data_IF_141120159359
#
_entry.id   IF_141120159359
#
_cell.length_a   1.000
_cell.length_b   1.000
_cell.length_c   1.000
_cell.angle_alpha   90.00
_cell.angle_beta   90.00
_cell.angle_gamma   90.00
#
_symmetry.space_group_name_H-M   'P 1'
#
loop_
_entity.id
_entity.type
_entity.pdbx_description
1 polymer ?
#
# COMPACT_ATOMS: atom_id res chain seq x y z
N UNK A 1 -28.52 -11.24 -0.93
CA UNK A 1 -29.09 -12.71 -0.44
C UNK A 1 -28.02 -13.88 -0.81
N UNK A 2 -27.37 -13.68 -1.42
CA UNK A 2 -26.13 -14.74 -1.49
C UNK A 2 -24.96 -15.16 -1.19
N UNK A 3 -24.91 -14.14 0.05
CA UNK A 3 -23.77 -14.07 1.00
C UNK A 3 -24.23 -15.25 2.23
N UNK A 4 -25.33 -15.47 2.19
CA UNK A 4 -25.90 -15.67 3.47
C UNK A 4 -25.78 -17.40 3.57
N UNK A 5 -25.13 -18.15 2.64
CA UNK A 5 -25.08 -19.71 2.82
C UNK A 5 -23.26 -19.94 3.03
N UNK A 6 -22.74 -19.27 2.50
CA UNK A 6 -21.31 -19.51 3.50
C UNK A 6 -21.19 -19.92 4.51
N UNK A 7 -21.57 -21.13 4.82
CA UNK A 7 -20.74 -21.79 6.52
C UNK A 7 -19.85 -20.97 6.93
N UNK A 8 -19.93 -20.32 7.89
CA UNK A 8 -18.03 -19.35 7.75
C UNK A 8 -17.04 -20.94 8.59
N UNK A 9 -17.53 -22.33 8.23
CA UNK A 9 -16.34 -23.19 8.96
C UNK A 9 -15.97 -24.01 8.07
N UNK A 10 -16.53 -23.68 6.78
CA UNK A 10 -15.63 -25.13 5.61
C UNK A 10 -14.31 -24.46 4.91
N UNK A 11 -13.71 -24.18 6.15
CA UNK A 11 -12.07 -24.26 4.85
C UNK A 11 -11.79 -24.88 3.84
N UNK A 12 -12.37 -26.06 3.79
CA UNK A 12 -11.90 -26.75 2.17
C UNK A 12 -12.64 -26.44 1.68
N UNK A 13 -13.34 -25.64 0.67
CA UNK A 13 -14.20 -25.47 0.29
C UNK A 13 -13.46 -23.57 -0.33
N UNK A 14 -13.48 -23.06 1.19
CA UNK A 14 -13.44 -21.58 0.95
C UNK A 14 -11.92 -20.59 0.86
N UNK A 15 -11.00 -22.00 1.35
CA UNK A 15 -9.45 -21.27 1.53
C UNK A 15 -8.85 -20.17 0.63
N UNK A 16 -9.52 -19.83 -0.52
CA UNK A 16 -8.90 -19.13 -1.57
C UNK A 16 -9.34 -17.87 -1.17
N UNK A 17 -10.57 -17.87 -0.77
CA UNK A 17 -11.09 -16.47 -0.31
C UNK A 17 -10.50 -15.81 1.09
N UNK A 18 -10.12 -17.00 2.00
CA UNK A 18 -9.56 -16.62 3.16
C UNK A 18 -7.86 -16.34 3.01
N UNK A 19 -7.19 -17.01 2.37
CA UNK A 19 -6.13 -16.64 1.58
C UNK A 19 -5.81 -14.93 1.18
N UNK A 20 -6.72 -14.70 0.30
CA UNK A 20 -6.82 -13.42 -0.42
C UNK A 20 -6.87 -12.51 0.54
N UNK A 21 -8.39 -12.71 1.41
CA UNK A 21 -7.82 -11.46 2.66
C UNK A 21 -7.19 -11.81 3.47
N UNK A 22 -6.36 -12.89 3.85
CA UNK A 22 -5.28 -12.36 5.09
C UNK A 22 -4.30 -12.04 4.04
N UNK A 23 -3.61 -12.24 3.08
CA UNK A 23 -2.70 -11.93 2.24
C UNK A 23 -2.73 -10.29 1.87
N UNK A 24 -3.95 -9.70 1.44
CA UNK A 24 -4.41 -7.91 1.34
C UNK A 24 -4.14 -7.52 2.92
N UNK A 25 -4.64 -8.17 3.80
CA UNK A 25 -4.40 -7.48 5.34
C UNK A 25 -2.35 -7.61 5.22
N UNK A 26 -2.19 -8.42 5.38
CA UNK A 26 -0.57 -8.47 5.54
C UNK A 26 0.15 -7.42 4.52
N UNK A 27 -0.11 -7.49 3.17
CA UNK A 27 0.64 -6.64 2.24
C UNK A 27 0.35 -4.80 2.71
N UNK A 28 -1.24 -5.01 2.87
CA UNK A 28 -1.19 -3.56 4.06
C UNK A 28 -0.33 -2.96 4.84
N UNK A 29 -0.61 -3.58 6.32
CA UNK A 29 0.13 -4.12 7.12
C UNK A 29 1.87 -3.51 6.80
N UNK A 30 2.15 -4.29 5.82
CA UNK A 30 3.60 -4.07 5.64
C UNK A 30 4.03 -3.21 4.41
N UNK A 31 3.37 -2.60 3.92
CA UNK A 31 3.59 -1.46 3.31
C UNK A 31 2.97 -0.13 4.18
N UNK A 32 2.18 0.00 5.06
CA UNK A 32 2.28 0.88 5.62
C UNK A 32 3.37 0.85 7.03
N UNK A 33 4.16 0.02 7.60
CA UNK A 33 5.53 0.29 8.13
C UNK A 33 6.79 0.34 7.32
N UNK A 34 6.42 0.19 6.08
CA UNK A 34 7.75 0.70 5.09
C UNK A 34 7.75 2.19 4.72
N UNK A 35 6.55 2.43 4.76
CA UNK A 35 5.95 4.12 4.50
C UNK A 35 6.51 4.57 5.50
N UNK A 36 6.40 4.17 7.10
CA UNK A 36 5.96 4.94 8.25
C UNK A 36 8.00 4.94 8.36
N UNK A 37 9.01 3.62 8.39
CA UNK A 37 10.00 3.67 8.36
C UNK A 37 10.83 4.50 7.39
N UNK A 38 10.16 4.50 6.08
CA UNK A 38 10.68 5.61 4.99
C UNK A 38 10.47 7.15 5.64
N UNK A 39 9.55 7.36 6.15
CA UNK A 39 9.01 8.93 6.31
C UNK A 39 9.92 9.07 7.75
N UNK A 40 10.17 8.09 8.91
CA UNK A 40 11.28 8.15 9.81
C UNK A 40 12.65 8.55 9.55
N UNK A 41 13.18 8.67 8.00
CA UNK A 41 14.45 9.03 7.69
C UNK A 41 14.68 10.58 7.72
N UNK A 42 13.40 10.98 7.64
CA UNK A 42 13.38 12.58 7.37
C UNK A 42 13.24 13.40 8.74
N UNK A 43 12.93 12.68 9.28
CA UNK A 43 12.32 12.92 11.00
C UNK A 43 13.95 12.64 12.37
N UNK A 44 14.54 13.73 12.42
CA UNK A 44 15.67 13.76 13.57
C UNK A 44 14.70 12.48 14.96
N UNK A 45 14.17 12.85 15.13
CA UNK A 45 13.23 12.05 16.44
C UNK A 45 13.08 10.20 15.83
N UNK A 46 12.72 10.06 14.90
CA UNK A 46 12.70 8.71 14.51
C UNK A 46 13.64 8.08 14.06
N UNK A 47 14.79 9.04 13.45
CA UNK A 47 16.32 8.51 12.47
C UNK A 47 16.65 7.53 13.83
N UNK A 48 16.39 7.35 14.89
CA UNK A 48 17.22 6.35 15.91
C UNK A 48 16.17 4.83 15.22
N UNK A 49 15.12 4.93 14.87
CA UNK A 49 14.38 3.56 14.40
C UNK A 49 14.64 2.99 13.25
N UNK A 50 15.23 3.94 11.91
CA UNK A 50 15.12 3.57 11.02
C UNK A 50 16.44 2.50 10.75
N UNK A 51 16.30 1.38 9.97
CA UNK A 51 16.83 0.81 9.60
C UNK A 51 17.05 0.01 8.33
N UNK A 52 17.58 0.54 7.16
CA UNK A 52 17.78 0.55 5.75
C UNK A 52 16.99 -0.77 5.30
N UNK A 53 17.64 -1.80 5.94
CA UNK A 53 17.44 -3.37 5.43
C UNK A 53 15.99 -3.71 5.66
N UNK A 54 15.45 -3.34 6.80
CA UNK A 54 13.96 -3.23 7.25
C UNK A 54 13.31 -3.13 6.21
N UNK A 55 13.77 -1.48 5.85
CA UNK A 55 12.74 -1.15 5.18
C UNK A 55 12.25 -1.63 3.49
N UNK A 56 13.75 -2.25 3.41
CA UNK A 56 13.39 -2.61 2.13
C UNK A 56 13.08 -4.50 2.23
N UNK A 57 13.59 -5.08 3.20
CA UNK A 57 12.45 -6.24 3.43
C UNK A 57 10.88 -6.25 3.41
N UNK A 58 10.63 -4.88 4.15
CA UNK A 58 9.06 -4.91 4.44
C UNK A 58 8.59 -4.11 2.98
N UNK A 59 9.04 -3.59 2.44
CA UNK A 59 8.99 -3.21 1.32
C UNK A 59 8.90 -4.30 -0.01
N UNK A 60 9.28 -5.40 0.33
CA UNK A 60 9.24 -6.69 -0.55
C UNK A 60 8.28 -7.61 0.28
N UNK A 61 8.46 -7.39 1.07
CA UNK A 61 7.21 -8.52 1.82
C UNK A 61 6.02 -7.66 1.29
N UNK A 62 5.96 -6.66 1.57
CA UNK A 62 4.27 -6.46 0.51
C UNK A 62 3.93 -6.83 -0.90
N UNK A 63 5.10 -6.46 -1.42
CA UNK A 63 5.04 -6.93 -2.66
C UNK A 63 4.51 -8.50 -2.84
N UNK A 64 5.32 -9.19 -2.36
CA UNK A 64 4.87 -10.46 -2.32
C UNK A 64 3.79 -10.96 -1.52
N UNK A 65 2.87 -10.31 -0.77
CA UNK A 65 1.59 -10.78 -0.33
C UNK A 65 0.97 -9.95 -1.12
N UNK A 66 1.21 -8.84 -1.86
CA UNK A 66 0.14 -8.15 -2.61
C UNK A 66 0.13 -9.71 -3.98
N UNK A 67 1.19 -10.19 -4.50
CA UNK A 67 1.33 -11.35 -5.50
C UNK A 67 0.17 -12.68 -5.39
N UNK A 68 0.37 -12.58 -3.81
CA UNK A 68 -0.50 -13.85 -2.92
C UNK A 68 -2.17 -13.55 -2.98
N UNK A 69 -2.01 -12.31 -2.94
CA UNK A 69 -3.41 -11.64 -3.01
C UNK A 69 -4.33 -11.68 -3.83
N UNK A 70 -3.58 -10.83 -5.06
CA UNK A 70 -3.88 -11.14 -6.34
C UNK A 70 -3.91 -12.98 -7.46
N UNK A 71 -3.25 -13.45 -7.07
CA UNK A 71 -3.11 -15.05 -7.46
C UNK A 71 -3.78 -15.79 -6.84
N UNK A 72 -4.09 -15.63 -5.32
CA UNK A 72 -5.36 -16.15 -5.01
C UNK A 72 -6.67 -15.59 -4.98
N UNK A 73 -7.01 -14.81 -5.73
CA UNK A 73 -8.47 -14.26 -6.37
C UNK A 73 -9.32 -15.58 -7.76
N UNK A 74 -7.31 -15.97 -8.26
CA UNK A 74 -7.86 -16.96 -9.25
C UNK A 74 -8.83 -18.02 -8.82
N UNK A 75 -8.44 -18.44 -7.70
CA UNK A 75 -9.19 -19.74 -7.38
C UNK A 75 -10.20 -19.17 -6.74
N UNK A 76 -10.76 -18.72 -6.18
CA UNK A 76 -11.93 -18.07 -5.75
C UNK A 76 -13.40 -18.93 -6.46
N UNK A 77 -14.17 -19.72 -5.95
CA UNK A 77 -15.16 -20.22 -6.68
C UNK A 77 -16.40 -19.40 -6.46
N UNK A 78 -16.22 -18.04 -6.19
CA UNK A 78 -17.53 -17.81 -6.04
C UNK A 78 -17.66 -16.46 -7.26
N UNK A 79 -16.07 -15.29 -7.46
CA UNK A 79 -16.10 -14.38 -8.32
C UNK A 79 -15.74 -15.39 -9.62
N UNK A 80 -14.73 -16.29 -9.91
CA UNK A 80 -14.33 -16.39 -10.85
C UNK A 80 -13.64 -15.57 -11.80
N UNK A 81 -12.82 -14.74 -10.94
CA UNK A 81 -11.72 -13.68 -11.66
C UNK A 81 -10.93 -14.86 -12.92
N UNK A 82 -10.55 -13.85 -13.67
CA UNK A 82 -9.61 -14.27 -15.02
C UNK A 82 -8.96 -13.49 -14.57
N UNK A 83 -7.48 -14.38 -15.62
CA UNK A 83 -6.36 -13.09 -15.61
C UNK A 83 -6.11 -12.16 -16.07
N UNK A 84 -7.11 -11.88 -16.94
CA UNK A 84 -7.10 -10.24 -17.35
C UNK A 84 -8.12 -9.47 -16.05
N UNK A 85 -8.93 -9.66 -15.47
CA UNK A 85 -9.35 -8.86 -14.10
C UNK A 85 -8.39 -8.74 -13.39
N UNK A 86 -7.38 -9.57 -13.03
CA UNK A 86 -6.55 -9.42 -12.29
C UNK A 86 -5.07 -8.74 -12.44
N UNK A 87 -4.63 -8.85 -13.73
CA UNK A 87 -3.54 -8.07 -14.32
C UNK A 87 -3.78 -6.63 -14.81
N UNK A 88 -4.74 -6.66 -15.55
CA UNK A 88 -5.30 -5.24 -16.34
C UNK A 88 -6.09 -4.35 -15.34
N UNK A 89 -5.00 -3.14 -14.63
CA UNK A 89 -6.50 -2.24 -14.58
C UNK A 89 -7.25 -1.71 -15.54
N UNK A 90 -8.80 -1.60 -15.02
CA UNK A 90 -10.10 -1.10 -15.38
C UNK A 90 -10.44 -2.09 -16.56
N UNK A 91 -9.97 -3.74 -16.45
CA UNK A 91 -10.13 -4.63 -17.43
C UNK A 91 -11.78 -5.54 -16.77
N UNK A 92 -11.33 -5.77 -15.46
CA UNK A 92 -12.86 -6.17 -15.20
C UNK A 92 -14.21 -5.82 -15.08
N UNK A 93 -14.99 -6.72 -15.26
CA UNK A 93 -16.46 -6.18 -15.71
C UNK A 93 -17.45 -7.27 -14.59
N UNK A 94 -16.91 -7.60 -13.71
CA UNK A 94 -17.40 -8.24 -12.63
C UNK A 94 -18.49 -7.45 -12.02
N UNK A 95 -19.56 -7.68 -11.38
CA UNK A 95 -20.43 -6.73 -10.49
C UNK A 95 -20.22 -6.80 -9.03
N UNK A 96 -19.82 -8.01 -8.75
CA UNK A 96 -19.77 -8.22 -6.97
C UNK A 96 -18.51 -7.21 -6.35
N UNK A 97 -17.62 -7.01 -7.19
CA UNK A 97 -16.56 -5.48 -6.95
C UNK A 97 -16.61 -4.70 -7.31
N UNK A 98 -16.54 -3.60 -7.30
CA UNK A 98 -16.37 -2.07 -8.17
C UNK A 98 -15.10 -2.42 -8.84
N UNK A 99 -15.20 -2.89 -10.07
CA UNK A 99 -14.64 -2.73 -10.94
C UNK A 99 -13.33 -1.14 -11.37
N UNK A 100 -13.92 -0.69 -10.77
CA UNK A 100 -13.02 1.25 -10.92
C UNK A 100 -11.76 0.61 -10.02
N UNK A 101 -12.46 0.47 -8.04
CA UNK A 101 -11.60 0.27 -7.49
C UNK A 101 -10.63 -0.96 -7.48
N UNK A 102 -11.02 -1.88 -7.79
CA UNK A 102 -10.08 -2.58 -8.55
C UNK A 102 -9.05 -2.84 -9.51
N UNK A 103 -9.25 -1.75 -10.22
CA UNK A 103 -8.36 -1.31 -11.20
C UNK A 103 -7.13 -0.61 -10.96
N UNK A 104 -7.81 0.54 -9.66
CA UNK A 104 -7.01 0.97 -8.98
C UNK A 104 -6.15 0.63 -8.12
N UNK A 105 -6.27 -0.67 -7.55
CA UNK A 105 -5.60 -1.46 -6.50
C UNK A 105 -4.37 -2.06 -7.60
N UNK A 106 -4.69 -2.60 -8.95
CA UNK A 106 -3.86 -3.12 -9.83
C UNK A 106 -2.71 -1.90 -9.80
N UNK A 107 -3.23 -0.73 -10.19
CA UNK A 107 -2.62 0.12 -10.47
C UNK A 107 -1.63 0.57 -9.52
N UNK A 108 -1.47 0.66 -8.37
CA UNK A 108 -1.18 0.65 -7.10
C UNK A 108 0.08 -0.78 -6.70
N UNK A 109 -0.25 -1.44 -7.46
CA UNK A 109 0.53 -2.75 -7.29
C UNK A 109 1.36 -2.35 -8.09
N UNK A 110 1.51 -2.38 -9.65
CA UNK A 110 2.65 -1.88 -9.94
C UNK A 110 3.15 -0.82 -9.89
N UNK A 111 2.64 0.12 -9.39
CA UNK A 111 3.47 1.44 -8.69
C UNK A 111 4.58 0.98 -7.49
N UNK A 112 4.31 0.14 -6.83
CA UNK A 112 5.28 -0.63 -5.55
C UNK A 112 5.88 -1.66 -5.88
N UNK A 113 5.48 -2.27 -7.26
CA UNK A 113 6.20 -3.38 -7.56
C UNK A 113 7.55 -2.62 -8.67
N UNK A 114 7.30 -1.58 -9.07
CA UNK A 114 8.36 -0.60 -10.21
C UNK A 114 9.25 -0.03 -8.15
N UNK A 115 8.70 0.69 -7.89
CA UNK A 115 9.62 1.83 -6.77
C UNK A 115 10.03 0.62 -5.95
N UNK A 116 9.83 -0.67 -5.50
CA UNK A 116 10.10 -2.02 -4.98
C UNK A 116 11.99 -2.00 -5.78
N UNK A 117 11.54 -2.83 -6.85
CA UNK A 117 12.45 -3.01 -7.97
C UNK A 117 13.91 -1.57 -8.33
N UNK A 118 13.05 -0.32 -8.80
CA UNK A 118 13.95 0.60 -8.59
C UNK A 118 15.01 1.04 -7.03
N UNK A 119 14.43 0.36 -6.33
CA UNK A 119 15.05 1.22 -4.71
C UNK A 119 16.08 -0.34 -4.79
N UNK A 120 16.52 -1.68 -4.96
CA UNK A 120 16.67 -2.67 -5.35
C UNK A 120 18.55 -2.20 -6.27
N UNK A 121 18.47 -1.21 -7.50
CA UNK A 121 18.86 -1.05 -8.64
C UNK A 121 19.63 0.75 -8.18
N UNK A 122 18.88 1.20 -7.42
CA UNK A 122 19.27 2.25 -7.24
C UNK A 122 21.02 2.85 -7.52
N UNK A 123 21.60 2.03 -6.93
CA UNK A 123 23.21 2.02 -7.87
C UNK A 123 23.54 2.53 -9.57
N UNK A 124 22.65 2.18 -9.88
CA UNK A 124 22.50 1.67 -11.30
C UNK A 124 21.57 2.99 -12.03
N UNK A 125 21.16 3.39 -11.42
CA UNK A 125 20.45 3.91 -11.51
C UNK A 125 20.34 5.85 -11.45
N UNK A 126 19.99 6.66 -12.23
CA UNK A 126 20.51 8.12 -11.96
C UNK A 126 19.22 8.42 -10.69
N UNK A 127 20.23 9.35 -9.62
CA UNK A 127 19.53 9.69 -8.59
C UNK A 127 18.21 10.39 -8.53
N UNK A 128 18.20 11.26 -9.76
CA UNK A 128 16.95 11.97 -9.56
C UNK A 128 15.99 11.56 -10.00
N UNK A 129 15.93 10.19 -10.84
CA UNK A 129 14.94 9.52 -11.62
C UNK A 129 14.80 8.36 -10.13
N UNK A 130 15.34 7.57 -9.54
CA UNK A 130 15.44 6.89 -8.62
C UNK A 130 14.56 7.87 -7.64
N UNK A 131 14.40 9.27 -7.21
CA UNK A 131 14.52 9.93 -6.12
C UNK A 131 12.48 10.38 -6.59
N UNK A 132 12.01 10.62 -7.96
CA UNK A 132 11.13 11.12 -8.08
C UNK A 132 9.94 9.73 -8.98
N UNK A 133 10.74 8.04 -8.99
CA UNK A 133 9.73 7.58 -8.95
C UNK A 133 9.38 6.94 -7.10
N UNK A 134 10.10 7.40 -6.06
CA UNK A 134 10.23 6.79 -5.02
C UNK A 134 8.87 7.82 -4.13
N UNK A 135 9.38 8.94 -4.76
CA UNK A 135 7.83 10.35 -4.31
C UNK A 135 6.99 9.86 -4.65
N UNK A 136 6.44 8.96 -5.40
CA UNK A 136 5.24 8.56 -5.57
C UNK A 136 4.35 7.40 -4.81
N UNK A 137 5.52 7.32 -3.81
CA UNK A 137 5.16 6.26 -2.25
C UNK A 137 3.12 6.83 -1.86
N UNK A 138 3.55 8.33 -2.00
CA UNK A 138 2.29 8.72 -0.76
C UNK A 138 0.98 8.40 -1.80
N UNK A 139 0.77 8.91 -3.54
CA UNK A 139 0.21 8.19 -4.36
C UNK A 139 -0.21 6.98 -4.74
N UNK A 140 0.52 5.95 -4.60
CA UNK A 140 0.42 4.98 -4.34
C UNK A 140 -0.28 4.12 -3.16
N UNK A 141 0.09 4.38 -2.05
CA UNK A 141 -0.47 4.21 -0.30
C UNK A 141 -1.90 4.93 -1.20
N UNK A 142 -2.38 6.05 -1.46
CA UNK A 142 -3.75 6.02 -1.55
C UNK A 142 -4.41 5.45 -2.31
N UNK A 143 -3.66 5.07 -3.57
CA UNK A 143 -4.62 3.82 -3.95
C UNK A 143 -4.99 2.78 -3.27
N UNK A 144 -3.68 2.10 -2.66
CA UNK A 144 -4.17 1.05 -1.98
C UNK A 144 -5.34 1.02 -0.60
N UNK A 145 -5.46 2.25 0.06
CA UNK A 145 -6.72 2.63 0.80
C UNK A 145 -7.69 2.80 0.03
N UNK A 146 -7.97 3.40 -1.15
CA UNK A 146 -9.02 3.10 -1.72
C UNK A 146 -9.92 2.16 -2.70
N UNK A 147 -8.54 0.93 -2.64
CA UNK A 147 -9.03 -0.09 -3.13
C UNK A 147 -9.61 -1.23 -1.91
N UNK A 148 -8.65 -1.08 -1.21
CA UNK A 148 -9.34 -1.27 0.41
C UNK A 148 -10.64 -0.90 1.11
N UNK A 149 -10.56 -0.04 0.91
CA UNK A 149 -12.12 0.26 1.81
C UNK A 149 -12.97 0.53 0.68
N UNK A 150 -13.43 0.77 -0.96
CA UNK A 150 -14.31 0.10 -1.24
C UNK A 150 -14.78 -1.22 -2.01
N UNK A 151 -13.75 -1.74 -1.86
CA UNK A 151 -13.56 -3.79 -2.37
C UNK A 151 -13.19 -4.34 -1.22
N UNK A 152 -12.86 -4.09 0.07
CA UNK A 152 -12.56 -4.79 1.29
C UNK A 152 -13.40 -5.04 1.80
N UNK A 153 -14.03 -6.40 2.06
CA UNK A 153 -15.18 -6.99 2.86
C UNK A 153 -15.21 -6.82 3.85
N UNK A 154 -14.06 -6.89 4.63
CA UNK A 154 -14.01 -6.80 6.31
C UNK A 154 -13.80 -5.47 6.42
N UNK A 155 -13.57 -4.52 5.79
CA UNK A 155 -13.72 -2.96 5.94
C UNK A 155 -15.08 -2.90 6.11
N UNK A 156 -16.16 -3.29 4.92
CA UNK A 156 -17.21 -2.79 5.04
C UNK A 156 -18.00 -3.63 6.11
N UNK A 157 -18.00 -4.47 6.71
CA UNK A 157 -18.12 -5.99 7.27
C UNK A 157 -18.58 -5.76 8.58
N UNK A 158 -17.18 -5.02 8.81
CA UNK A 158 -17.04 -5.28 10.41
C UNK A 158 -16.33 -3.56 10.68
N UNK A 159 -17.10 -2.87 11.33
CA UNK A 159 -17.20 -1.52 12.28
C UNK A 159 -15.69 -1.16 12.53
N UNK A 160 -14.87 -2.50 13.52
CA UNK A 160 -13.57 -2.38 13.85
C UNK A 160 -12.80 -2.32 13.05
N UNK A 161 -12.79 -3.35 12.02
CA UNK A 161 -11.34 -3.31 11.26
C UNK A 161 -11.64 -2.00 10.22
N UNK A 162 -12.80 -1.52 10.00
CA UNK A 162 -12.71 -0.56 8.79
C UNK A 162 -12.85 0.82 9.94
N UNK A 163 -12.94 1.18 10.94
CA UNK A 163 -12.60 2.28 11.87
C UNK A 163 -10.69 2.28 11.98
N UNK A 164 -10.44 1.30 11.81
CA UNK A 164 -8.81 0.68 12.48
C UNK A 164 -8.14 0.63 10.76
N UNK A 165 -8.71 0.35 10.10
CA UNK A 165 -8.09 0.97 8.53
C UNK A 165 -8.38 2.06 8.38
N UNK A 166 -9.44 3.06 8.34
CA UNK A 166 -9.45 4.27 8.48
C UNK A 166 -7.99 5.30 9.21
N UNK A 167 -8.43 5.19 10.40
CA UNK A 167 -7.38 5.10 11.16
C UNK A 167 -5.74 5.53 11.26
N UNK A 168 -5.09 3.95 10.87
CA UNK A 168 -4.07 3.90 10.24
C UNK A 168 -3.96 4.46 8.95
N UNK A 169 -4.56 5.26 8.33
CA UNK A 169 -4.52 5.54 7.06
C UNK A 169 -4.40 7.46 7.37
N UNK A 170 -4.96 7.56 8.35
CA UNK A 170 -5.21 9.38 8.77
C UNK A 170 -3.76 9.35 9.70
N UNK A 171 -3.65 8.44 9.91
CA UNK A 171 -1.71 8.16 11.22
C UNK A 171 -0.59 8.10 10.24
N UNK A 172 -1.18 7.93 8.80
CA UNK A 172 0.53 7.84 8.07
C UNK A 172 0.23 9.24 7.09
N UNK A 173 -0.83 9.88 7.03
CA UNK A 173 -0.91 11.26 6.16
C UNK A 173 -0.73 12.08 7.42
N UNK A 174 -1.18 12.13 8.62
CA UNK A 174 -0.56 13.10 9.67
C UNK A 174 0.71 12.85 9.59
N UNK A 175 1.89 11.91 9.85
CA UNK A 175 3.04 11.80 10.09
C UNK A 175 3.61 12.39 8.51
N UNK A 176 3.18 12.18 7.19
CA UNK A 176 3.83 12.92 6.20
C UNK A 176 3.36 14.32 6.12
N UNK A 177 2.36 14.72 6.57
CA UNK A 177 1.77 15.97 6.36
C UNK A 177 2.88 16.61 7.55
N UNK A 178 3.42 15.97 8.48
CA UNK A 178 4.04 16.49 9.31
C UNK A 178 5.98 16.78 9.08
N UNK A 179 6.43 15.37 8.14
CA UNK A 179 7.34 15.81 8.17
C UNK A 179 7.57 16.71 6.60
N UNK A 180 6.69 16.77 5.68
CA UNK A 180 6.60 18.16 4.85
C UNK A 180 7.01 19.54 5.86
N UNK A 181 5.85 19.77 6.39
CA UNK A 181 6.04 21.18 7.17
C UNK A 181 7.52 20.93 8.02
N UNK A 182 7.95 20.27 8.26
CA UNK A 182 9.48 19.75 8.82
C UNK A 182 10.22 20.50 7.95
N UNK A 183 10.24 19.63 6.95
CA UNK A 183 11.06 20.18 6.00
C UNK A 183 10.52 21.45 4.93
N UNK A 184 9.72 22.03 5.06
CA UNK A 184 9.84 23.50 4.53
C UNK A 184 10.48 24.36 5.75
N UNK A 185 9.94 24.08 6.94
CA UNK A 185 10.25 24.97 7.98
C UNK A 185 11.90 25.46 7.79
N UNK A 186 12.69 24.05 7.55
CA UNK A 186 13.86 23.65 7.45
C UNK A 186 14.88 24.58 6.59
N UNK A 187 14.24 24.39 5.03
CA UNK A 187 14.54 25.49 4.36
C UNK A 187 14.06 26.84 4.48
N UNK A 188 13.30 27.29 4.74
CA UNK A 188 13.41 28.69 5.04
C UNK A 188 14.20 29.33 6.05
N UNK A 189 14.30 28.38 7.21
CA UNK A 189 15.12 28.39 8.02
C UNK A 189 16.85 29.21 7.66
N UNK A 190 17.07 27.95 7.27
CA UNK A 190 18.73 27.92 6.17
C UNK A 190 19.24 28.95 5.25
N UNK A 191 17.94 29.30 4.52
CA UNK A 191 17.71 30.60 3.63
C UNK A 191 18.18 31.73 4.06
N UNK A 192 17.45 32.04 5.57
CA UNK A 192 17.55 33.21 6.21
C UNK A 192 19.25 33.53 7.02
N UNK A 193 19.42 32.29 7.49
CA UNK A 193 20.99 31.91 8.06
C UNK A 193 21.93 32.38 6.79
N UNK A 194 21.68 32.19 5.57
CA UNK A 194 22.41 32.27 4.35
C UNK A 194 22.62 33.75 3.72
N UNK A 195 21.28 34.52 4.18
CA UNK A 195 21.01 35.90 4.21
C UNK A 195 21.43 37.14 5.30
N UNK A 196 22.27 36.74 6.50
CA UNK A 196 22.74 37.30 7.46
C UNK A 196 24.13 36.92 7.12
N UNK A 197 24.56 36.37 7.09
CA UNK A 197 25.95 35.86 7.06
C UNK A 197 26.74 36.50 5.56
N UNK A 198 26.02 37.78 4.42
CA UNK A 198 26.73 38.29 3.94
C UNK A 198 26.86 39.40 3.86
#
# INVERSE_FOLDING_TARGET
>A
MILEKISPLDFSSNWAWYLSRSSGILAYIFLWLTILLGLAIQNSLLKRIYNFDTHCFLGAASVFWSLVHGISLLFDPMIKFSLGDIAIPFFSKTAIVDPYYMGVGIFAFYLIVIMTITSYLRANLYHWFWRFLHLLNPAAFVFVVLHGYFNGTDVNNNSFVGSSYLFSAFVLILVYVMNLIVAIVRKIGNKEMDRHSI
#
